data_IF_388003020113
#
_entry.id   IF_388003020113
#
_cell.length_a   1.000
_cell.length_b   1.000
_cell.length_c   1.000
_cell.angle_alpha   90.00
_cell.angle_beta   90.00
_cell.angle_gamma   90.00
#
_symmetry.space_group_name_H-M   'P 1'
#
loop_
_entity.id
_entity.type
_entity.pdbx_description
1 polymer ?
#
# COMPACT_ATOMS: atom_id res chain seq x y z
N UNK A 1 -16.03 19.62 -14.49
CA UNK A 1 -17.66 19.90 -13.54
C UNK A 1 -17.10 20.60 -12.56
N UNK A 2 -16.43 19.60 -10.97
CA UNK A 2 -15.86 19.78 -10.22
C UNK A 2 -15.00 20.72 -10.47
N UNK A 3 -13.74 21.05 -11.17
CA UNK A 3 -12.58 22.48 -11.23
C UNK A 3 -13.22 23.76 -11.90
N UNK A 4 -14.56 23.83 -12.53
CA UNK A 4 -15.13 25.05 -12.75
C UNK A 4 -15.85 25.39 -11.69
N UNK A 5 -16.50 24.45 -10.63
CA UNK A 5 -17.07 25.11 -9.31
C UNK A 5 -16.28 25.67 -8.34
N UNK A 6 -15.01 25.20 -8.38
CA UNK A 6 -13.64 25.28 -7.32
C UNK A 6 -13.72 26.79 -7.94
N UNK A 7 -13.01 26.98 -9.00
CA UNK A 7 -12.68 28.28 -9.66
C UNK A 7 -13.78 29.10 -9.38
N UNK A 8 -14.64 28.76 -9.69
CA UNK A 8 -15.87 30.14 -9.36
C UNK A 8 -15.65 30.39 -7.62
N UNK A 9 -15.92 29.15 -7.14
CA UNK A 9 -15.64 29.76 -5.73
C UNK A 9 -14.67 30.40 -5.37
N UNK A 10 -13.54 30.12 -5.65
CA UNK A 10 -12.44 30.73 -5.54
C UNK A 10 -12.33 32.44 -6.58
N UNK A 11 -12.97 32.62 -7.58
CA UNK A 11 -12.90 33.72 -7.83
C UNK A 11 -13.94 34.55 -7.24
N UNK A 12 -15.28 34.35 -6.50
CA UNK A 12 -16.18 34.81 -5.29
C UNK A 12 -15.55 35.18 -4.37
N UNK A 13 -13.95 34.93 -3.92
CA UNK A 13 -13.22 35.92 -2.66
C UNK A 13 -13.79 35.60 -1.39
N UNK A 14 -14.39 34.60 -1.06
CA UNK A 14 -15.08 34.17 -0.01
C UNK A 14 -14.19 34.20 1.04
N UNK A 15 -12.59 33.62 0.80
CA UNK A 15 -11.46 33.07 1.54
C UNK A 15 -10.32 33.74 0.64
N UNK A 16 -9.48 33.89 1.32
CA UNK A 16 -8.04 34.85 1.54
C UNK A 16 -7.42 33.61 -0.18
N UNK A 17 -6.93 34.26 -1.01
CA UNK A 17 -6.35 33.17 -1.57
C UNK A 17 -5.27 32.46 -1.32
N UNK A 18 -5.10 32.77 -0.25
CA UNK A 18 -3.63 31.65 0.29
C UNK A 18 -4.36 30.52 0.91
N UNK A 19 -5.29 30.74 1.25
CA UNK A 19 -6.16 29.54 1.48
C UNK A 19 -6.89 29.05 0.93
N UNK A 20 -7.46 29.45 -0.11
CA UNK A 20 -8.63 28.75 -0.92
C UNK A 20 -7.84 29.76 -2.26
N UNK A 21 -7.27 28.82 -2.83
CA UNK A 21 -6.18 29.11 -4.59
C UNK A 21 -7.24 28.61 -5.90
N UNK A 22 -7.32 29.49 -6.87
CA UNK A 22 -7.85 28.44 -7.95
C UNK A 22 -7.03 27.72 -8.61
N UNK A 23 -7.74 26.96 -9.66
CA UNK A 23 -7.29 26.00 -9.91
C UNK A 23 -5.67 26.91 -10.61
N UNK A 24 -6.29 27.62 -12.18
CA UNK A 24 -4.99 28.25 -12.26
C UNK A 24 -3.80 28.50 -11.66
N UNK A 25 -3.98 28.93 -10.31
CA UNK A 25 -2.23 29.02 -9.64
C UNK A 25 -2.16 26.93 -9.19
N UNK A 26 -3.06 26.58 -8.51
CA UNK A 26 -2.59 24.92 -8.56
C UNK A 26 -2.05 24.43 -9.56
N UNK A 27 -2.49 24.50 -10.74
CA UNK A 27 -1.63 24.05 -11.82
C UNK A 27 -0.35 24.77 -12.08
N UNK A 28 -0.74 26.23 -12.00
CA UNK A 28 0.93 27.00 -12.15
C UNK A 28 2.16 26.63 -11.00
N UNK A 29 1.52 26.05 -9.81
CA UNK A 29 2.46 25.43 -8.90
C UNK A 29 2.82 23.98 -9.42
N UNK A 30 1.70 23.42 -9.56
CA UNK A 30 2.26 22.05 -10.15
C UNK A 30 3.23 21.93 -11.41
N UNK A 31 3.08 22.60 -12.20
CA UNK A 31 3.98 22.95 -13.40
C UNK A 31 5.02 23.05 -12.73
N UNK A 32 5.64 24.51 -12.01
CA UNK A 32 6.73 24.78 -11.42
C UNK A 32 7.25 23.46 -11.01
N UNK A 33 6.63 23.51 -9.69
CA UNK A 33 7.47 22.29 -8.54
C UNK A 33 7.75 21.44 -9.44
N UNK A 34 7.42 20.73 -10.08
CA UNK A 34 7.75 19.82 -11.27
C UNK A 34 8.42 20.06 -12.14
N UNK A 35 8.70 21.22 -12.79
CA UNK A 35 9.53 21.39 -13.49
C UNK A 35 10.75 21.50 -13.17
N UNK A 36 11.35 22.57 -11.30
CA UNK A 36 12.23 22.58 -10.19
C UNK A 36 12.97 21.59 -9.94
N UNK A 37 12.16 20.11 -10.27
CA UNK A 37 12.19 18.67 -10.01
C UNK A 37 12.02 18.52 -8.25
N UNK A 38 11.47 19.56 -7.08
CA UNK A 38 10.40 18.99 -6.48
C UNK A 38 9.42 18.02 -6.01
N UNK A 39 8.87 18.29 -6.80
CA UNK A 39 7.83 17.11 -6.92
C UNK A 39 8.23 15.66 -7.20
N UNK A 40 9.35 15.83 -8.13
CA UNK A 40 9.81 14.25 -8.57
C UNK A 40 10.49 13.70 -7.79
N UNK A 41 11.43 14.57 -6.85
CA UNK A 41 12.84 14.00 -5.40
C UNK A 41 11.28 13.67 -4.42
N UNK A 42 10.85 14.20 -4.16
CA UNK A 42 9.77 14.22 -3.09
C UNK A 42 8.95 12.80 -3.39
N UNK A 43 8.09 12.52 -4.89
CA UNK A 43 7.74 11.38 -4.98
C UNK A 43 8.70 10.44 -4.96
N UNK A 44 9.54 10.20 -5.21
CA UNK A 44 10.54 8.87 -5.43
C UNK A 44 11.60 8.89 -4.00
N UNK A 45 11.51 9.73 -3.08
CA UNK A 45 11.93 9.06 -1.72
C UNK A 45 10.30 8.90 -1.02
N UNK A 46 8.90 9.12 -1.43
CA UNK A 46 8.06 8.25 -0.95
C UNK A 46 7.73 6.79 -1.42
N UNK A 47 7.82 6.87 -2.55
CA UNK A 47 8.43 5.40 -3.47
C UNK A 47 9.31 4.32 -2.56
N UNK A 48 10.75 4.83 -2.83
CA UNK A 48 11.74 4.30 -1.93
C UNK A 48 11.19 3.44 -1.03
N UNK A 49 10.75 4.41 -0.11
CA UNK A 49 10.39 3.51 1.05
C UNK A 49 9.02 2.83 1.19
N UNK A 50 7.91 2.88 0.44
CA UNK A 50 6.76 2.52 -0.07
C UNK A 50 7.74 1.25 -0.98
N UNK A 51 8.20 1.04 -1.46
CA UNK A 51 8.93 -0.36 -2.17
C UNK A 51 9.43 -0.80 -1.03
N UNK A 52 10.53 -0.62 -0.24
CA UNK A 52 11.14 -1.29 1.14
C UNK A 52 9.89 -1.47 2.05
N UNK A 53 9.44 -0.67 2.58
CA UNK A 53 8.24 -1.28 3.65
C UNK A 53 7.66 -2.36 2.91
N UNK A 54 6.78 -2.25 2.02
CA UNK A 54 5.79 -3.22 1.11
C UNK A 54 6.81 -4.48 1.06
N UNK A 55 7.72 -4.59 0.52
CA UNK A 55 8.47 -5.86 -0.30
C UNK A 55 8.73 -6.79 1.25
N UNK A 56 9.05 -5.61 2.63
CA UNK A 56 9.21 -6.33 3.82
C UNK A 56 8.05 -6.77 4.21
N UNK A 57 6.98 -6.44 4.03
CA UNK A 57 5.55 -6.62 4.57
C UNK A 57 4.69 -7.75 3.86
N UNK A 58 4.94 -7.78 2.57
CA UNK A 58 4.76 -8.77 1.79
C UNK A 58 5.27 -10.05 2.11
N UNK A 59 6.38 -10.34 2.08
CA UNK A 59 7.24 -11.40 2.55
C UNK A 59 6.70 -12.01 3.62
N UNK A 60 7.08 -11.04 4.79
CA UNK A 60 6.53 -11.72 6.38
C UNK A 60 5.33 -11.84 6.15
N UNK A 61 4.02 -10.87 5.11
CA UNK A 61 2.18 -11.41 5.63
C UNK A 61 2.59 -12.46 4.75
N UNK A 62 3.24 -12.69 3.46
CA UNK A 62 2.92 -14.01 3.00
C UNK A 62 3.31 -15.23 3.69
N UNK A 63 4.49 -14.80 4.06
CA UNK A 63 5.62 -16.23 5.14
C UNK A 63 4.42 -16.61 6.34
N UNK A 64 3.83 -15.65 7.28
CA UNK A 64 3.10 -16.12 8.05
C UNK A 64 1.58 -16.66 7.76
N UNK A 65 0.80 -15.94 6.45
CA UNK A 65 -0.11 -16.94 5.69
C UNK A 65 -0.27 -18.04 5.45
N UNK A 66 1.25 -18.74 5.23
CA UNK A 66 1.06 -19.77 3.86
C UNK A 66 1.54 -20.46 5.52
N UNK A 67 2.37 -20.37 6.77
CA UNK A 67 2.24 -20.89 7.78
C UNK A 67 1.25 -21.49 8.64
N UNK A 68 0.06 -20.44 8.42
CA UNK A 68 -1.56 -20.38 9.14
C UNK A 68 -2.06 -21.57 8.47
N UNK A 69 -2.23 -21.21 6.86
CA UNK A 69 -2.58 -22.12 6.27
C UNK A 69 -2.22 -23.79 5.97
N UNK A 70 -0.96 -23.61 6.24
CA UNK A 70 -0.14 -25.05 6.09
C UNK A 70 -0.29 -25.66 7.60
N UNK A 71 -0.05 -25.24 8.95
CA UNK A 71 -0.30 -26.05 10.44
C UNK A 71 -0.86 -25.26 10.92
N UNK A 72 -2.21 -26.05 11.45
CA UNK A 72 -3.17 -25.66 13.22
C UNK A 72 -2.60 -25.46 14.13
N UNK A 73 -0.92 -25.42 14.63
CA UNK A 73 -0.37 -24.98 15.56
C UNK A 73 0.13 -23.64 15.22
N UNK A 74 0.47 -23.14 14.15
CA UNK A 74 0.64 -21.83 13.28
C UNK A 74 -0.81 -20.94 13.17
N UNK A 75 -1.99 -21.36 12.95
CA UNK A 75 -2.92 -21.16 12.83
C UNK A 75 -3.41 -20.57 14.40
N UNK A 76 -3.53 -21.46 15.01
CA UNK A 76 -4.00 -21.10 16.64
C UNK A 76 -3.14 -20.17 17.01
N UNK A 77 -2.13 -20.27 16.90
CA UNK A 77 -1.10 -19.27 17.58
C UNK A 77 -0.93 -17.92 17.06
N UNK A 78 -1.15 -17.57 15.66
CA UNK A 78 -1.06 -17.04 15.15
C UNK A 78 -2.14 -15.88 14.11
N UNK A 79 -3.16 -16.55 14.13
CA UNK A 79 -4.54 -16.02 13.83
C UNK A 79 -5.10 -15.05 15.02
N UNK A 80 -5.00 -15.59 15.95
CA UNK A 80 -5.07 -14.03 16.92
C UNK A 80 -4.25 -12.88 17.30
N UNK A 81 -3.18 -13.14 16.80
CA UNK A 81 -2.43 -11.72 16.45
C UNK A 81 -3.10 -10.58 15.21
N UNK A 82 -3.08 -12.12 14.37
CA UNK A 82 -3.44 -11.04 13.45
C UNK A 82 -4.78 -10.52 12.75
N UNK A 83 -5.61 -10.95 13.61
CA UNK A 83 -6.99 -10.89 13.75
C UNK A 83 -7.21 -9.47 14.66
N UNK A 84 -6.51 -9.53 15.52
CA UNK A 84 -6.02 -8.30 16.40
C UNK A 84 -5.39 -6.98 15.80
N UNK A 85 -4.60 -6.98 15.42
CA UNK A 85 -3.30 -6.14 14.72
C UNK A 85 -4.25 -5.70 12.95
N UNK A 86 -4.89 -6.53 12.43
CA UNK A 86 -5.56 -6.18 11.44
C UNK A 86 -6.23 -4.82 11.50
N UNK A 87 -7.32 -4.96 12.44
CA UNK A 87 -8.47 -3.63 12.46
C UNK A 87 -7.38 -2.28 13.10
N UNK A 88 -6.66 -2.59 13.78
CA UNK A 88 -5.63 -1.47 13.94
C UNK A 88 -5.09 -0.24 12.54
N UNK A 89 -5.16 0.94 12.77
CA UNK A 89 -5.09 2.24 11.64
C UNK A 89 -3.41 1.57 11.77
N UNK A 90 -2.86 1.33 10.75
CA UNK A 90 -0.72 1.80 10.57
C UNK A 90 -0.42 2.83 11.31
N UNK A 91 -1.39 3.91 10.86
CA UNK A 91 -0.56 4.88 11.55
C UNK A 91 -0.98 5.08 13.52
N UNK A 92 -1.70 4.30 13.80
CA UNK A 92 -1.49 4.56 15.36
C UNK A 92 -0.40 3.53 15.73
N UNK A 93 0.48 3.19 15.56
CA UNK A 93 1.62 2.62 15.82
C UNK A 93 2.72 3.34 15.26
N UNK A 94 2.54 4.48 14.80
CA UNK A 94 3.93 5.51 14.78
C UNK A 94 4.46 6.08 15.83
N UNK A 95 4.09 6.68 16.68
CA UNK A 95 4.95 7.58 17.72
C UNK A 95 5.54 6.00 19.10
N UNK A 96 4.91 4.65 18.83
CA UNK A 96 5.56 3.62 19.01
C UNK A 96 6.97 3.46 18.34
N UNK A 97 7.10 3.31 17.22
CA UNK A 97 7.92 2.86 16.09
C UNK A 97 9.27 4.25 16.21
N UNK A 98 8.82 5.33 16.18
CA UNK A 98 9.83 6.34 16.40
C UNK A 98 10.05 6.54 17.82
N UNK A 99 9.84 6.22 18.85
CA UNK A 99 10.07 5.60 20.44
C UNK A 99 10.86 4.52 20.43
N UNK A 100 11.07 3.66 19.74
CA UNK A 100 11.92 2.59 19.21
C UNK A 100 12.83 3.17 18.34
N UNK A 101 13.12 3.36 17.22
CA UNK A 101 13.64 3.22 16.13
C UNK A 101 14.37 5.08 15.51
N UNK A 102 13.53 5.82 16.71
CA UNK A 102 13.76 7.37 16.31
C UNK A 102 13.43 7.94 15.11
N UNK A 103 13.36 9.17 14.63
CA UNK A 103 12.68 9.70 13.41
C UNK A 103 13.96 9.28 11.86
N UNK A 104 13.02 9.55 11.14
CA UNK A 104 13.74 9.12 9.76
C UNK A 104 13.04 8.10 8.96
N UNK A 105 13.83 7.69 7.96
CA UNK A 105 13.34 6.70 7.11
C UNK A 105 13.08 5.28 7.53
N UNK A 106 13.33 4.90 8.75
CA UNK A 106 13.63 3.60 9.08
C UNK A 106 12.45 3.21 10.06
N UNK A 107 11.43 3.93 11.01
CA UNK A 107 10.12 3.65 11.59
C UNK A 107 9.15 3.82 10.18
N UNK A 108 9.50 4.69 8.94
CA UNK A 108 8.42 4.99 8.20
C UNK A 108 8.36 3.64 7.39
N UNK A 109 9.42 2.94 7.10
CA UNK A 109 10.01 1.77 6.53
C UNK A 109 8.92 0.45 6.91
N UNK A 110 9.56 0.64 8.48
CA UNK A 110 8.85 -0.42 9.56
C UNK A 110 7.35 -0.46 9.82
N UNK A 111 6.89 0.70 9.69
CA UNK A 111 5.19 1.34 10.18
C UNK A 111 4.53 0.25 8.54
N UNK A 112 4.74 1.09 7.32
CA UNK A 112 4.82 0.56 5.90
C UNK A 112 4.13 -0.95 5.96
N UNK A 113 5.46 -1.87 6.30
CA UNK A 113 5.76 -2.85 6.09
C UNK A 113 4.55 -3.56 7.38
N UNK A 114 4.47 -3.54 8.42
CA UNK A 114 4.19 -3.82 9.36
C UNK A 114 2.08 -3.56 8.90
N UNK A 115 1.98 -2.39 8.43
CA UNK A 115 0.87 -2.20 8.11
C UNK A 115 0.44 -3.36 6.89
N UNK A 116 1.21 -3.54 5.57
CA UNK A 116 1.00 -3.88 4.74
C UNK A 116 0.99 -5.85 4.95
N UNK A 117 1.77 -6.08 5.93
CA UNK A 117 1.37 -7.64 6.67
C UNK A 117 0.50 -8.13 6.61
N UNK A 118 -0.56 -7.68 7.58
CA UNK A 118 -1.75 -8.47 7.84
C UNK A 118 -2.77 -8.62 6.68
N UNK A 119 -2.94 -7.52 5.90
CA UNK A 119 -3.98 -8.00 4.45
C UNK A 119 -3.39 -9.02 3.71
N UNK A 120 -2.09 -8.81 3.59
CA UNK A 120 -1.07 -9.89 3.18
C UNK A 120 -1.15 -11.47 3.81
N UNK A 121 -1.01 -11.76 5.15
CA UNK A 121 -1.02 -12.54 5.54
C UNK A 121 -2.63 -13.36 5.66
N UNK A 122 -3.76 -12.19 6.35
CA UNK A 122 -4.89 -12.91 6.24
C UNK A 122 -5.08 -13.82 4.48
N UNK A 123 -5.22 -12.74 3.38
CA UNK A 123 -5.83 -13.24 2.06
C UNK A 123 -4.68 -14.49 2.14
N UNK A 124 -3.48 -14.71 2.44
CA UNK A 124 -2.45 -15.45 1.75
C UNK A 124 -3.18 -17.06 2.27
N UNK A 125 -3.56 -16.99 3.66
CA UNK A 125 -4.20 -17.91 4.46
C UNK A 125 -5.33 -18.15 4.16
N UNK A 126 -6.29 -17.60 3.85
CA UNK A 126 -7.27 -18.17 3.50
C UNK A 126 -7.16 -18.27 1.91
N UNK A 127 -6.48 -18.20 1.28
CA UNK A 127 -6.25 -18.62 -0.20
C UNK A 127 -5.68 -20.00 0.07
N UNK A 128 -4.50 -20.45 0.60
CA UNK A 128 -4.26 -21.74 1.00
C UNK A 128 -5.08 -22.69 1.73
N UNK A 129 -6.44 -22.24 2.84
CA UNK A 129 -7.07 -23.28 3.23
C UNK A 129 -8.69 -23.12 2.24
N UNK A 130 -8.91 -22.06 1.01
CA UNK A 130 -9.59 -22.43 0.50
C UNK A 130 -9.15 -23.20 -0.90
N UNK A 131 -8.42 -23.97 -0.87
CA UNK A 131 -7.32 -24.95 -2.22
C UNK A 131 -8.53 -25.98 -1.99
N UNK A 132 -9.11 -26.67 -3.11
CA UNK A 132 -10.38 -27.38 -3.68
C UNK A 132 -9.85 -28.71 -2.92
N UNK A 133 -10.04 -29.15 -2.03
CA UNK A 133 -10.19 -30.54 -1.62
C UNK A 133 -9.89 -31.89 -2.39
N UNK A 134 -10.69 -31.67 -3.61
CA UNK A 134 -10.17 -33.06 -4.72
C UNK A 134 -9.62 -32.79 -5.43
N UNK A 135 -8.32 -31.34 -5.36
CA UNK A 135 -7.21 -31.58 -6.45
C UNK A 135 -6.14 -31.73 -4.85
N UNK A 136 -6.22 -32.06 -3.89
CA UNK A 136 -5.22 -32.46 -2.89
C UNK A 136 -5.58 -34.14 -3.06
N UNK A 137 -6.63 -34.33 -2.91
CA UNK A 137 -7.06 -35.97 -3.10
C UNK A 137 -6.97 -36.12 -4.35
N UNK A 138 -6.67 -36.05 -5.12
CA UNK A 138 -5.97 -36.57 -6.63
C UNK A 138 -4.68 -36.72 -6.76
N UNK A 139 -3.84 -35.45 -6.40
CA UNK A 139 -2.47 -35.46 -6.56
C UNK A 139 -2.27 -36.45 -5.15
N UNK A 140 -2.66 -36.85 -4.64
CA UNK A 140 -2.64 -37.87 -3.31
C UNK A 140 -1.98 -38.89 -3.87
N UNK A 141 -3.78 -39.37 -4.79
CA UNK A 141 -3.44 -40.30 -5.46
C UNK A 141 -2.60 -41.08 -6.06
N UNK A 142 -2.44 -39.45 -6.93
CA UNK A 142 -1.15 -40.06 -8.04
C UNK A 142 0.26 -40.15 -7.41
N UNK A 143 0.08 -40.28 -5.99
CA UNK A 143 2.02 -40.16 -5.26
C UNK A 143 2.46 -39.40 -5.11
N UNK A 144 1.97 -37.99 -4.77
CA UNK A 144 2.03 -37.14 -4.91
C UNK A 144 2.80 -36.62 -3.28
N UNK A 145 4.52 -36.72 -2.88
CA UNK A 145 4.82 -36.30 -1.79
C UNK A 145 4.12 -34.84 -1.33
N UNK A 146 4.47 -34.44 0.22
CA UNK A 146 3.94 -33.49 0.73
C UNK A 146 4.75 -31.99 0.40
N UNK A 147 6.06 -32.05 -0.26
CA UNK A 147 6.61 -30.73 -0.75
C UNK A 147 6.06 -31.02 -2.28
N UNK A 148 5.45 -31.90 -3.20
CA UNK A 148 5.02 -31.26 -4.57
C UNK A 148 3.49 -30.71 -4.09
N UNK A 149 2.74 -31.85 -3.36
CA UNK A 149 1.47 -31.28 -2.98
C UNK A 149 1.63 -29.85 -2.78
N UNK A 150 2.32 -29.10 -2.08
CA UNK A 150 2.90 -27.85 -1.22
C UNK A 150 2.74 -26.93 -2.93
N UNK A 151 3.83 -27.31 -3.64
CA UNK A 151 4.38 -26.52 -4.90
C UNK A 151 3.93 -26.32 -6.22
N UNK A 152 2.99 -27.51 -6.37
CA UNK A 152 2.45 -27.83 -7.10
C UNK A 152 1.11 -28.01 -7.61
N UNK A 153 0.32 -27.70 -6.17
CA UNK A 153 -1.53 -27.38 -6.06
C UNK A 153 -1.55 -26.49 -5.11
N UNK A 154 -0.77 -26.27 -3.84
CA UNK A 154 -1.38 -25.85 -2.84
C UNK A 154 -1.23 -24.10 -3.31
N UNK A 155 0.29 -24.24 -3.52
CA UNK A 155 0.81 -22.55 -3.75
C UNK A 155 0.32 -21.82 -5.17
N UNK A 156 0.29 -22.77 -6.05
CA UNK A 156 -0.56 -22.43 -7.61
C UNK A 156 -2.16 -21.94 -6.89
N UNK A 157 -2.58 -23.25 -6.47
CA UNK A 157 -3.85 -22.74 -6.19
C UNK A 157 -4.45 -21.78 -5.08
N UNK A 158 -3.11 -21.60 -4.01
CA UNK A 158 -3.63 -20.41 -3.39
C UNK A 158 -3.38 -18.48 -3.95
N UNK A 159 -2.71 -18.48 -4.89
CA UNK A 159 -2.40 -17.38 -5.88
C UNK A 159 -2.83 -16.50 -6.02
N UNK A 160 -4.18 -16.65 -6.53
CA UNK A 160 -5.49 -15.82 -6.75
C UNK A 160 -5.56 -14.58 -5.42
N UNK A 161 -5.97 -15.17 -4.64
CA UNK A 161 -5.72 -14.75 -2.59
C UNK A 161 -4.57 -14.05 -2.13
N UNK A 162 -3.76 -14.54 -2.67
CA UNK A 162 -2.07 -13.82 -2.46
C UNK A 162 -2.04 -12.90 -3.28
N UNK A 163 -2.36 -12.62 -4.08
CA UNK A 163 -2.75 -11.44 -5.19
C UNK A 163 -3.05 -10.24 -4.69
N UNK A 164 -4.66 -10.71 -4.43
CA UNK A 164 -5.50 -10.05 -3.74
C UNK A 164 -4.73 -9.64 -2.25
N UNK A 165 -4.50 -10.51 -1.40
CA UNK A 165 -3.89 -9.83 -0.41
C UNK A 165 -2.63 -9.02 -0.89
N UNK A 166 -1.62 -8.96 -1.72
CA UNK A 166 -0.27 -7.95 -1.55
C UNK A 166 -1.40 -6.21 -1.95
N UNK A 167 -2.15 -6.54 -3.66
CA UNK A 167 -3.02 -5.59 -3.34
C UNK A 167 -3.77 -4.74 -2.63
N UNK A 168 -3.65 -5.01 -1.25
CA UNK A 168 -4.89 -5.02 -0.56
C UNK A 168 -4.09 -4.30 0.37
N UNK A 169 -2.82 -5.05 0.45
CA UNK A 169 -1.52 -4.37 1.39
C UNK A 169 -0.74 -3.49 0.98
N UNK A 170 -0.68 -3.31 -0.73
CA UNK A 170 -0.10 -1.96 -1.33
C UNK A 170 -0.72 -0.88 -0.94
N UNK A 171 -2.12 -1.01 -1.02
CA UNK A 171 -2.89 0.04 -1.00
C UNK A 171 -3.19 0.65 0.66
N UNK A 172 -3.36 -0.43 1.42
CA UNK A 172 -2.99 0.16 2.88
C UNK A 172 -1.50 0.71 3.06
N UNK A 173 -0.27 0.07 2.72
CA UNK A 173 0.63 0.81 2.73
C UNK A 173 1.04 2.09 2.19
N UNK A 174 0.51 2.14 0.94
CA UNK A 174 0.65 3.53 0.08
C UNK A 174 -0.61 4.82 1.35
N UNK A 175 -1.62 4.94 1.67
CA UNK A 175 -2.58 5.66 2.37
C UNK A 175 -1.48 5.67 3.97
N UNK A 176 -0.91 4.95 4.46
CA UNK A 176 0.11 4.44 5.99
C UNK A 176 0.93 6.18 5.75
N UNK A 177 2.16 5.23 4.60
CA UNK A 177 3.05 5.98 4.42
C UNK A 177 2.86 7.45 4.31
N UNK A 178 2.02 8.00 3.37
CA UNK A 178 1.88 9.13 3.26
C UNK A 178 1.58 10.39 4.60
N UNK A 179 0.50 9.20 5.46
CA UNK A 179 0.29 9.99 6.66
C UNK A 179 1.77 9.67 7.80
N UNK A 180 2.49 9.03 7.64
CA UNK A 180 3.67 8.15 8.83
C UNK A 180 4.60 9.92 7.97
N UNK A 181 4.57 9.79 6.75
CA UNK A 181 5.74 11.19 6.30
C UNK A 181 5.94 12.36 6.77
N UNK A 182 4.52 12.80 7.20
CA UNK A 182 4.23 13.76 7.97
C UNK A 182 4.56 13.47 9.77
N UNK A 183 4.95 12.63 10.11
CA UNK A 183 5.08 12.55 11.76
C UNK A 183 6.47 12.18 12.11
N UNK A 184 7.10 11.75 10.89
CA UNK A 184 8.42 10.86 11.27
C UNK A 184 9.68 11.80 10.87
N UNK A 185 9.22 12.86 10.47
CA UNK A 185 10.58 13.77 10.00
C UNK A 185 11.17 13.45 8.68
N UNK A 186 10.65 12.62 8.20
CA UNK A 186 11.39 12.00 7.05
C UNK A 186 12.15 13.51 6.21
N UNK A 187 13.35 13.37 5.22
CA UNK A 187 13.87 14.35 4.59
C UNK A 187 13.56 14.85 3.31
N UNK A 188 12.78 13.82 2.48
CA UNK A 188 12.27 14.49 1.35
C UNK A 188 10.83 12.91 1.60
N UNK A 189 9.95 13.65 1.22
CA UNK A 189 8.36 12.76 0.91
C UNK A 189 7.57 13.29 0.48
N UNK A 190 6.35 13.12 -0.06
CA UNK A 190 5.18 13.69 -0.41
C UNK A 190 4.33 13.80 0.70
N UNK A 191 4.07 13.85 1.46
CA UNK A 191 3.36 13.44 2.88
C UNK A 191 4.27 15.23 3.65
N UNK A 192 5.68 14.70 3.50
CA UNK A 192 6.55 16.15 4.62
C UNK A 192 6.35 17.12 3.74
N UNK A 193 6.11 17.03 2.25
CA UNK A 193 6.34 18.27 1.57
C UNK A 193 4.67 19.03 2.42
N UNK A 194 4.13 18.37 1.96
CA UNK A 194 2.61 18.67 2.33
C UNK A 194 2.39 19.49 3.40
N UNK A 195 3.36 18.73 4.64
CA UNK A 195 3.10 19.12 5.96
C UNK A 195 4.07 20.32 6.48
N UNK A 196 5.07 20.58 5.80
CA UNK A 196 5.72 21.64 5.46
C UNK A 196 4.94 22.81 5.25
N UNK A 197 4.09 22.31 4.08
CA UNK A 197 3.48 23.32 3.37
C UNK A 197 2.51 24.17 4.11
N UNK A 198 2.10 23.49 5.04
CA UNK A 198 0.94 23.78 5.89
C UNK A 198 1.46 25.37 6.96
N UNK A 199 2.61 24.95 7.08
CA UNK A 199 3.04 25.77 8.23
C UNK A 199 3.33 27.61 7.59
N UNK A 200 3.43 27.58 6.02
CA UNK A 200 3.53 28.66 5.70
C UNK A 200 2.22 28.98 4.75
N UNK A 201 0.88 28.47 4.95
CA UNK A 201 -0.25 28.65 4.47
C UNK A 201 -0.30 28.37 2.93
N UNK A 202 0.87 27.93 2.68
CA UNK A 202 0.94 27.17 0.94
C UNK A 202 0.03 26.29 0.71
N UNK A 203 -1.34 26.61 0.46
CA UNK A 203 -2.12 25.33 0.11
C UNK A 203 -2.68 24.86 -0.94
N UNK A 204 -1.66 25.99 -2.27
CA UNK A 204 -1.56 25.70 -4.11
C UNK A 204 -0.35 24.27 -3.71
N UNK A 205 0.75 24.91 -2.90
CA UNK A 205 1.65 23.52 -2.60
C UNK A 205 1.08 21.97 -2.27
N UNK A 206 -0.12 22.60 -1.32
CA UNK A 206 -0.07 21.09 -0.58
C UNK A 206 -1.25 20.37 -1.56
N UNK A 207 -1.94 21.02 -2.33
CA UNK A 207 -3.04 20.79 -3.38
C UNK A 207 -2.15 20.24 -4.77
N UNK A 208 -0.94 20.66 -4.89
CA UNK A 208 0.19 20.42 -5.95
C UNK A 208 0.45 18.29 -5.55
N UNK A 209 0.81 18.87 -4.16
CA UNK A 209 1.11 17.35 -3.63
C UNK A 209 0.46 16.05 -3.81
N UNK A 210 -0.53 16.49 -3.34
CA UNK A 210 -2.48 15.87 -3.09
C UNK A 210 -2.52 15.13 -4.76
N UNK A 211 -2.50 16.53 -5.02
CA UNK A 211 -2.59 15.44 -6.96
C UNK A 211 -1.44 14.53 -7.29
N UNK A 212 -0.22 14.75 -6.88
CA UNK A 212 0.87 14.03 -7.16
C UNK A 212 0.57 12.56 -5.92
N UNK A 213 0.14 12.85 -4.91
CA UNK A 213 -0.13 11.34 -4.53
C UNK A 213 -1.75 10.32 -5.18
N UNK A 214 -2.09 11.27 -5.69
CA UNK A 214 -3.55 10.70 -6.28
C UNK A 214 -3.20 9.73 -8.13
N UNK A 215 -1.95 10.90 -8.19
CA UNK A 215 -1.56 10.72 -9.46
C UNK A 215 -0.83 9.24 -9.12
N UNK A 216 0.13 8.94 -8.49
CA UNK A 216 1.13 8.32 -7.84
C UNK A 216 0.04 6.48 -7.47
N UNK A 217 -0.89 6.79 -6.58
CA UNK A 217 -1.44 5.97 -6.49
C UNK A 217 -2.37 4.89 -7.67
N UNK A 218 -2.83 6.09 -8.17
CA UNK A 218 -3.45 5.52 -10.17
C UNK A 218 -2.30 4.95 -10.88
N UNK A 219 -0.95 5.51 -10.68
CA UNK A 219 -0.11 4.62 -11.44
C UNK A 219 0.29 3.40 -10.71
N UNK A 220 0.11 3.25 -9.19
CA UNK A 220 0.76 2.04 -8.65
C UNK A 220 -0.30 0.76 -9.49
N UNK A 221 -1.57 1.08 -9.18
CA UNK A 221 -2.78 0.05 -9.27
C UNK A 221 -2.62 -0.19 -10.76
N UNK A 222 -2.69 0.44 -11.99
CA UNK A 222 -2.46 -0.04 -13.18
C UNK A 222 -0.71 0.07 -13.82
N UNK A 223 -0.08 0.17 -13.29
CA UNK A 223 1.46 -0.28 -14.44
C UNK A 223 2.33 -1.01 -13.24
N UNK A 224 1.02 -1.13 -11.79
CA UNK A 224 2.17 -2.51 -11.41
C UNK A 224 0.93 -3.72 -11.06
N UNK A 225 -0.38 -3.62 -10.29
CA UNK A 225 -1.53 -4.87 -10.12
C UNK A 225 -2.08 -5.15 -10.96
N UNK A 226 -2.40 -4.60 -12.30
CA UNK A 226 -2.84 -4.90 -13.69
C UNK A 226 -2.24 -5.65 -14.62
N UNK A 227 -1.05 -5.68 -14.61
CA UNK A 227 0.08 -6.14 -15.45
C UNK A 227 0.31 -7.40 -14.43
N UNK A 228 0.37 -7.53 -13.04
CA UNK A 228 0.69 -8.67 -12.96
C UNK A 228 -0.26 -9.81 -12.45
N UNK A 229 -1.23 -9.40 -12.41
CA UNK A 229 -2.91 -9.94 -12.16
C UNK A 229 -2.86 -10.41 -13.65
N UNK A 230 -2.74 -9.98 -15.03
CA UNK A 230 -3.28 -9.99 -16.27
C UNK A 230 -2.35 -11.51 -16.63
N UNK A 231 -0.70 -11.34 -16.22
CA UNK A 231 0.37 -12.94 -16.28
C UNK A 231 0.27 -13.45 -15.58
N UNK A 232 -0.22 -13.46 -14.24
CA UNK A 232 -0.39 -14.77 -13.05
C UNK A 232 -1.69 -14.86 -13.59
N UNK A 233 -3.19 -14.61 -12.66
CA UNK A 233 -3.74 -15.24 -12.46
C UNK A 233 -4.75 -15.64 -13.76
N UNK A 234 -5.18 -14.56 -14.74
CA UNK A 234 -5.97 -14.41 -15.73
C UNK A 234 -5.30 -15.42 -16.83
N UNK A 235 -3.90 -15.46 -16.89
CA UNK A 235 -3.01 -16.35 -18.12
C UNK A 235 -3.43 -17.81 -17.12
N UNK A 236 -3.38 -18.00 -15.79
CA UNK A 236 -3.47 -19.21 -15.58
C UNK A 236 -5.29 -20.25 -15.39
N UNK A 237 -6.34 -19.28 -16.04
CA UNK A 237 -7.67 -19.40 -16.47
C UNK A 237 -8.53 -19.37 -14.89
N UNK A 238 -8.25 -18.96 -13.73
CA UNK A 238 -8.79 -19.04 -12.32
C UNK A 238 -9.58 -17.78 -12.53
N UNK A 239 -9.57 -17.05 -13.09
CA UNK A 239 -11.06 -16.04 -13.49
C UNK A 239 -11.61 -16.09 -14.46
N UNK A 240 -12.93 -16.77 -14.54
CA UNK A 240 -13.71 -16.46 -15.52
C UNK A 240 -13.92 -14.90 -16.53
N UNK A 241 -13.84 -14.41 -17.08
CA UNK A 241 -14.20 -13.20 -17.73
C UNK A 241 -15.48 -12.80 -17.28
#
# INVERSE_FOLDING_TARGET
MVALVWQAVAMLGVMPAKLFPGVDRIVATFVRLTATGVLPVHALGTLARLAGGFALGAVAGVIVGLLMGRSRWAEDVLLPLVSVGNPIPGLAYAPLFVIWFGLGNLPAVLIVGFAAAFPVAVNTWTGVRAVKAIWIRSAVAMGARERQLFRKVVLPGALPAVMTGLRLGLARAWRVLVAVEMLTSVPLGLGWLIFGAREFLATDVMLAGIAVIGLVGIGLEKLVFEPLERVTVVRWGMLAR
#
